data_IF_985384135707
#
_entry.id   IF_985384135707
#
_cell.length_a   1.000
_cell.length_b   1.000
_cell.length_c   1.000
_cell.angle_alpha   90.00
_cell.angle_beta   90.00
_cell.angle_gamma   90.00
#
_symmetry.space_group_name_H-M   'P 1'
#
loop_
_entity.id
_entity.type
_entity.pdbx_description
1 polymer ?
#
# COMPACT_ATOMS: atom_id res chain seq x y z
N UNK A 1 44.55 9.87 13.57
CA UNK A 1 43.30 10.44 15.10
C UNK A 1 42.06 10.37 13.65
N UNK A 2 42.56 11.49 12.82
CA UNK A 2 41.70 12.44 11.35
C UNK A 2 40.81 11.01 10.92
N UNK A 3 41.68 9.78 10.47
CA UNK A 3 41.17 8.50 10.25
C UNK A 3 39.87 7.65 10.55
N UNK A 4 40.04 7.72 12.15
CA UNK A 4 38.96 7.38 13.04
C UNK A 4 37.37 8.19 12.67
N UNK A 5 37.66 9.00 12.35
CA UNK A 5 35.96 10.04 11.91
C UNK A 5 35.69 9.74 11.05
N UNK A 6 36.51 9.57 9.87
CA UNK A 6 36.19 8.71 8.53
C UNK A 6 34.94 7.63 8.19
N UNK A 7 35.86 6.49 9.57
CA UNK A 7 35.32 5.43 9.25
C UNK A 7 33.85 5.43 10.58
N UNK A 8 33.80 6.19 11.26
CA UNK A 8 32.33 6.55 11.85
C UNK A 8 31.51 6.98 10.62
N UNK A 9 31.52 8.23 9.72
CA UNK A 9 30.65 8.33 8.62
C UNK A 9 30.32 7.18 8.08
N UNK A 10 31.38 6.14 8.06
CA UNK A 10 31.04 5.73 6.87
C UNK A 10 30.20 4.27 7.47
N UNK A 11 30.01 4.03 8.44
CA UNK A 11 29.41 3.64 9.15
C UNK A 11 27.97 3.85 9.12
N UNK A 12 27.70 4.76 9.09
CA UNK A 12 26.13 5.53 9.02
C UNK A 12 25.90 5.40 7.78
N UNK A 13 26.67 5.89 6.85
CA UNK A 13 26.35 5.78 5.33
C UNK A 13 25.87 4.51 5.10
N UNK A 14 26.30 3.22 6.10
CA UNK A 14 25.81 1.82 5.78
C UNK A 14 24.20 1.26 6.05
N UNK A 15 23.45 2.46 6.84
CA UNK A 15 22.47 1.98 7.32
C UNK A 15 21.23 1.70 6.19
N UNK A 16 21.05 0.66 6.81
CA UNK A 16 19.44 0.02 5.43
C UNK A 16 18.59 1.29 5.38
N UNK A 17 18.47 1.38 4.35
CA UNK A 17 16.94 1.88 3.55
C UNK A 17 15.85 1.25 3.65
N UNK A 18 14.77 1.43 4.08
CA UNK A 18 13.38 0.55 4.21
C UNK A 18 12.58 1.10 3.27
N UNK A 19 12.27 0.31 2.60
CA UNK A 19 11.48 0.62 0.89
C UNK A 19 10.11 -0.07 0.94
N UNK A 20 8.82 0.83 1.27
CA UNK A 20 7.52 0.27 0.99
C UNK A 20 7.41 0.15 -0.18
N UNK A 21 6.40 -0.62 -0.74
CA UNK A 21 5.30 -1.22 -2.30
C UNK A 21 4.05 -1.99 -1.48
N UNK A 22 3.37 -1.20 -2.47
CA UNK A 22 1.92 -2.21 -2.07
C UNK A 22 1.85 -3.00 -3.44
N UNK A 23 2.36 -4.60 -3.31
CA UNK A 23 1.98 -5.18 -4.08
C UNK A 23 0.63 -6.53 -3.66
N UNK A 24 -0.86 -5.82 -4.26
CA UNK A 24 -1.66 -6.72 -3.61
C UNK A 24 -2.23 -7.69 -4.48
N UNK A 25 -3.00 -8.79 -3.51
CA UNK A 25 -3.45 -9.72 -4.10
C UNK A 25 -4.80 -9.99 -3.76
N UNK A 26 -5.57 -10.40 -4.69
CA UNK A 26 -6.63 -10.90 -3.89
C UNK A 26 -7.33 -11.82 -3.81
N UNK A 27 -7.99 -12.20 -2.37
CA UNK A 27 -8.15 -13.67 -2.39
C UNK A 27 -9.67 -13.79 -2.68
N UNK A 28 -10.22 -14.78 -2.61
CA UNK A 28 -11.12 -15.31 -3.03
C UNK A 28 -12.47 -15.40 -1.61
N UNK A 29 -11.70 -15.46 -0.45
CA UNK A 29 -12.07 -15.24 1.03
C UNK A 29 -11.28 -14.76 1.90
N UNK A 30 -12.76 -14.30 2.77
CA UNK A 30 -12.44 -13.08 3.76
C UNK A 30 -11.20 -13.25 4.66
N UNK A 31 -11.13 -14.81 5.11
CA UNK A 31 -10.56 -15.25 6.20
C UNK A 31 -9.20 -15.85 5.47
N UNK A 32 -8.72 -15.02 4.29
CA UNK A 32 -7.18 -15.46 3.94
C UNK A 32 -6.99 -14.03 3.55
N UNK A 33 -7.79 -12.77 4.21
CA UNK A 33 -7.34 -11.54 3.50
C UNK A 33 -6.58 -11.05 4.85
N UNK A 34 -6.07 -9.91 4.88
CA UNK A 34 -5.20 -9.38 5.51
C UNK A 34 -6.71 -7.99 6.50
N UNK A 35 -6.83 -7.93 5.31
CA UNK A 35 -7.90 -6.76 5.26
C UNK A 35 -9.62 -6.57 4.56
N UNK A 36 -10.01 -6.54 4.78
CA UNK A 36 -11.55 -6.46 4.05
C UNK A 36 -11.73 -4.86 3.22
N UNK A 37 -11.96 -5.15 2.10
CA UNK A 37 -11.82 -3.82 1.24
C UNK A 37 -13.33 -3.75 0.51
N UNK A 38 -13.46 -2.28 0.57
CA UNK A 38 -14.88 -2.16 -0.20
C UNK A 38 -14.38 -1.39 -1.18
N UNK A 39 -15.40 -0.87 -2.34
CA UNK A 39 -15.04 0.07 -3.40
C UNK A 39 -16.18 0.89 -3.41
N UNK A 40 -15.65 2.08 -2.85
CA UNK A 40 -17.16 2.88 -2.93
C UNK A 40 -17.68 3.44 -4.34
N UNK A 41 -18.36 4.28 -4.52
CA UNK A 41 -19.23 4.76 -5.63
C UNK A 41 -18.57 6.57 -5.70
N UNK A 42 -18.16 7.19 -4.84
CA UNK A 42 -17.54 8.67 -4.44
C UNK A 42 -16.62 8.40 -3.90
N UNK A 43 -15.69 9.65 -4.62
CA UNK A 43 -14.01 9.94 -4.05
C UNK A 43 -14.41 10.09 -2.64
N UNK A 44 -15.78 10.97 -2.37
CA UNK A 44 -15.96 11.80 -1.01
C UNK A 44 -16.16 10.80 0.32
N UNK A 45 -16.54 9.19 -0.44
CA UNK A 45 -16.56 8.06 0.68
C UNK A 45 -15.31 7.65 1.04
N UNK A 46 -14.31 7.51 0.28
CA UNK A 46 -12.83 6.54 0.62
C UNK A 46 -12.31 7.14 1.67
N UNK A 47 -11.58 5.96 2.24
CA UNK A 47 -10.49 6.36 2.92
C UNK A 47 -9.03 6.34 2.21
N UNK A 48 -9.08 5.55 0.83
CA UNK A 48 -8.11 5.72 0.13
C UNK A 48 -8.10 6.06 -1.44
N UNK A 49 -7.83 6.89 -1.91
CA UNK A 49 -7.97 6.67 -3.48
C UNK A 49 -6.72 6.13 -3.79
N UNK A 50 -7.30 5.30 -4.72
CA UNK A 50 -6.37 3.95 -4.99
C UNK A 50 -5.88 4.41 -6.59
N UNK A 51 -4.62 4.39 -7.55
CA UNK A 51 -4.00 4.20 -8.61
C UNK A 51 -3.87 3.03 -8.74
N UNK A 52 -4.41 2.19 -9.67
CA UNK A 52 -3.44 0.95 -10.11
C UNK A 52 -2.40 1.23 -11.50
N UNK A 53 -1.49 1.17 -10.66
CA UNK A 53 0.11 1.28 -11.15
C UNK A 53 0.53 -0.21 -12.60
N UNK A 54 0.78 -0.45 -13.22
CA UNK A 54 0.81 -1.44 -14.73
C UNK A 54 2.38 -2.37 -14.29
N UNK A 55 3.43 -1.55 -13.65
CA UNK A 55 4.67 -2.38 -13.38
C UNK A 55 4.29 -1.94 -11.69
N UNK A 56 5.47 -3.43 -10.96
CA UNK A 56 6.16 -3.40 -9.89
C UNK A 56 6.51 -1.95 -9.25
N UNK A 57 7.23 -1.93 -10.39
CA UNK A 57 8.69 -0.42 -9.78
C UNK A 57 7.65 0.92 -9.37
N UNK A 58 6.53 0.63 -9.46
CA UNK A 58 5.35 2.01 -9.53
C UNK A 58 5.00 1.43 -8.35
N UNK A 59 4.73 1.05 -7.47
CA UNK A 59 3.91 0.72 -6.86
C UNK A 59 4.46 1.14 -5.07
N UNK A 60 5.75 1.91 -5.19
CA UNK A 60 6.91 2.53 -4.05
C UNK A 60 5.88 3.03 -2.90
N UNK A 61 5.56 3.18 -2.22
CA UNK A 61 5.16 4.15 -0.45
C UNK A 61 3.93 2.99 -0.31
N UNK A 62 3.08 3.97 0.68
CA UNK A 62 2.08 3.67 0.55
C UNK A 62 1.27 5.14 0.92
N UNK A 63 1.09 5.48 -0.69
CA UNK A 63 -0.04 6.62 -0.93
C UNK A 63 -1.43 6.26 -2.43
N UNK A 64 -1.37 4.52 -2.44
CA UNK A 64 -2.63 4.78 -2.90
C UNK A 64 -2.08 3.88 -4.63
N UNK A 65 -1.07 3.69 -4.91
CA UNK A 65 -0.08 3.22 -5.67
C UNK A 65 -0.01 1.69 -5.67
N UNK A 66 -1.11 0.47 -6.30
CA UNK A 66 -1.36 -0.38 -6.15
C UNK A 66 -1.12 -1.19 -7.30
N UNK A 67 -0.01 -2.15 -6.96
CA UNK A 67 -0.07 -3.44 -8.12
C UNK A 67 -0.64 -4.44 -7.52
N UNK A 68 -1.54 -5.00 -8.46
CA UNK A 68 -1.86 -5.89 -8.50
C UNK A 68 -0.93 -7.51 -8.59
N UNK A 69 -1.01 -8.44 -8.36
CA UNK A 69 -0.11 -9.63 -8.49
C UNK A 69 -1.15 -11.34 -8.78
N UNK A 70 -0.72 -12.26 -9.29
CA UNK A 70 -1.51 -13.14 -10.05
C UNK A 70 -1.18 -14.10 -8.74
N UNK A 71 0.10 -14.07 -7.58
CA UNK A 71 0.46 -15.32 -6.95
C UNK A 71 0.52 -14.58 -5.29
N UNK A 72 -0.43 -15.03 -4.52
CA UNK A 72 -0.28 -14.66 -3.02
C UNK A 72 1.32 -14.13 -2.68
N UNK A 73 2.16 -15.65 -3.05
CA UNK A 73 3.47 -15.25 -2.21
C UNK A 73 4.26 -14.12 -2.79
N UNK A 74 3.54 -13.17 -3.93
CA UNK A 74 4.47 -12.16 -4.51
C UNK A 74 3.49 -10.66 -4.20
N UNK A 75 2.40 -11.12 -3.02
CA UNK A 75 2.26 -9.86 -2.29
C UNK A 75 2.65 -9.45 -1.33
N UNK A 76 2.24 -7.84 -0.77
CA UNK A 76 2.88 -7.77 0.57
C UNK A 76 1.70 -7.29 1.42
N UNK A 77 0.56 -7.48 0.62
CA UNK A 77 -1.17 -7.36 1.46
C UNK A 77 -1.82 -7.90 0.47
N UNK A 78 -2.52 -8.90 0.86
CA UNK A 78 -3.57 -9.69 0.47
C UNK A 78 -5.16 -9.02 0.92
N UNK A 79 -5.99 -8.85 0.21
CA UNK A 79 -7.21 -8.05 0.46
C UNK A 79 -8.66 -9.16 -0.41
N UNK A 80 -9.60 -8.77 0.53
CA UNK A 80 -10.41 -9.56 -0.02
C UNK A 80 -11.86 -8.30 -0.14
N UNK A 81 -12.13 -8.40 -1.34
CA UNK A 81 -13.14 -7.19 -2.06
C UNK A 81 -14.52 -7.92 -1.39
N UNK A 82 -15.71 -6.93 -0.27
CA UNK A 82 -16.82 -7.05 0.20
C UNK A 82 -17.72 -6.51 -0.76
N UNK A 83 -19.02 -6.93 -0.33
CA UNK A 83 -20.11 -6.48 -1.16
C UNK A 83 -21.14 -5.44 -0.22
N UNK A 84 -20.58 -5.13 0.93
CA UNK A 84 -21.32 -4.23 1.72
C UNK A 84 -20.24 -3.42 2.43
N UNK A 85 -20.34 -1.96 2.82
CA UNK A 85 -19.61 -1.35 3.49
C UNK A 85 -19.19 -1.62 4.59
N UNK A 86 -20.43 -2.23 5.25
CA UNK A 86 -20.53 -2.63 6.58
C UNK A 86 -19.52 -3.73 7.05
N UNK A 87 -19.00 -4.61 6.29
CA UNK A 87 -18.30 -5.24 6.20
C UNK A 87 -16.66 -5.14 5.94
N UNK A 88 -16.22 -3.91 5.68
CA UNK A 88 -15.18 -3.13 5.24
C UNK A 88 -14.11 -2.84 6.33
N UNK A 89 -12.96 -3.28 6.11
CA UNK A 89 -11.32 -2.55 7.41
C UNK A 89 -11.33 -1.08 6.18
N UNK A 90 -11.05 -0.98 5.29
CA UNK A 90 -10.95 -0.29 4.55
C UNK A 90 -12.02 0.34 2.94
N UNK A 91 -12.29 1.18 3.16
CA UNK A 91 -12.44 1.67 1.50
C UNK A 91 -12.34 2.30 0.67
N UNK A 92 -12.13 1.75 -0.52
CA UNK A 92 -11.28 2.79 -1.35
C UNK A 92 -12.07 3.21 -2.79
N UNK A 93 -11.81 4.16 -3.52
CA UNK A 93 -12.30 4.51 -4.61
C UNK A 93 -11.08 5.01 -5.68
N UNK A 94 -11.31 4.05 -6.99
CA UNK A 94 -10.61 4.04 -8.15
C UNK A 94 -10.32 5.20 -8.90
N UNK A 95 -9.02 5.94 -9.22
CA UNK A 95 -8.50 6.98 -9.32
C UNK A 95 -8.15 6.80 -10.97
N UNK A 96 -8.45 7.51 -11.63
CA UNK A 96 -7.95 7.53 -13.37
C UNK A 96 -6.26 7.87 -13.81
N UNK A 97 -5.77 8.85 -12.56
CA UNK A 97 -4.91 9.61 -12.71
C UNK A 97 -3.75 9.28 -11.42
N UNK A 98 -2.52 9.50 -11.56
CA UNK A 98 -1.63 8.59 -10.53
C UNK A 98 -1.78 10.04 -9.54
N UNK A 99 -1.61 10.93 -9.86
CA UNK A 99 -1.46 12.35 -9.22
C UNK A 99 -2.88 12.43 -7.86
N UNK A 100 -4.24 11.52 -8.50
CA UNK A 100 -5.41 11.55 -7.99
C UNK A 100 -4.97 11.35 -6.83
N UNK A 101 -4.00 9.79 -6.51
CA UNK A 101 -3.81 8.76 -5.65
C UNK A 101 -3.75 9.68 -4.23
N UNK A 102 -3.73 8.95 -2.73
CA UNK A 102 -3.60 9.20 -1.90
C UNK A 102 -4.83 8.99 -0.49
N UNK A 103 -3.98 9.35 0.52
CA UNK A 103 -4.92 8.97 1.47
C UNK A 103 -6.23 10.27 1.79
N UNK A 104 -7.52 10.30 2.02
CA UNK A 104 -8.39 10.70 3.05
C UNK A 104 -8.33 10.79 4.22
N UNK A 105 -8.34 9.38 4.73
CA UNK A 105 -8.78 9.43 6.54
C UNK A 105 -7.29 8.33 6.76
N UNK A 106 -6.08 9.30 7.43
CA UNK A 106 -4.87 9.09 7.70
C UNK A 106 -4.90 8.05 8.92
N UNK A 107 -6.02 7.95 9.64
CA UNK A 107 -6.09 7.15 10.69
C UNK A 107 -6.28 5.37 10.16
N UNK A 108 -6.20 5.61 8.83
CA UNK A 108 -6.32 3.71 8.46
C UNK A 108 -5.17 3.83 7.79
N UNK A 109 -4.28 4.56 7.72
CA UNK A 109 -2.92 4.29 6.75
C UNK A 109 -2.02 2.72 7.45
N UNK A 110 -2.42 2.82 9.09
CA UNK A 110 -1.80 1.84 9.44
C UNK A 110 -2.15 0.25 9.10
N UNK A 111 -3.25 0.19 8.44
CA UNK A 111 -3.59 -1.32 7.73
C UNK A 111 -2.71 -1.80 6.43
N UNK A 112 -1.82 -0.64 5.75
CA UNK A 112 -1.50 -0.91 4.76
C UNK A 112 0.35 -1.28 4.91
N UNK A 113 0.60 -1.04 6.13
CA UNK A 113 2.12 -1.29 6.58
C UNK A 113 2.42 -2.71 6.38
#
# INVERSE_FOLDING_TARGET
>A
MKRITNYILMGVLLLPIFVFSQKVFTTNYSSQADINVFVVDYESQSDLKVFKVDYQSQSKGNEGLWYFVKYSSQSNKKIFFVDYKSQSDLNIFFVKYKSQSGWRNNSKKHLLY
#
